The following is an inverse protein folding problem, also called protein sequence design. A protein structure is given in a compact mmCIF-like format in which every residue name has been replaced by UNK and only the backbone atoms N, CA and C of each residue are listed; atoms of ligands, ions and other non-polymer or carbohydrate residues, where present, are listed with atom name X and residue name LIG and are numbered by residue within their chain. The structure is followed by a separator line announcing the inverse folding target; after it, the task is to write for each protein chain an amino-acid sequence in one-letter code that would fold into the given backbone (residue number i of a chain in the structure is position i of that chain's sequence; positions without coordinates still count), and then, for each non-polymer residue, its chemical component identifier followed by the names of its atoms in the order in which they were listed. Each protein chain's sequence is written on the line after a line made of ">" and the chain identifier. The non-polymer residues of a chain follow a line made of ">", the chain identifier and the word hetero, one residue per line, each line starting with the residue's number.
data_IF_054067758336
#
_entry.id   IF_054067758336
#
_cell.length_a   1.000
_cell.length_b   1.000
_cell.length_c   1.000
_cell.angle_alpha   90.00
_cell.angle_beta   90.00
_cell.angle_gamma   90.00
#
_symmetry.space_group_name_H-M   'P 1'
#
loop_
_entity.id
_entity.type
_entity.pdbx_description
1 polymer ?
#
# COMPACT_ATOMS: atom_id res chain seq x y z
N UNK A 1 4.88 -3.44 -8.62
CA UNK A 1 4.99 -3.84 -7.16
C UNK A 1 6.86 -3.95 -6.92
N UNK A 2 7.39 -3.04 -5.81
CA UNK A 2 9.01 -3.41 -6.02
C UNK A 2 8.80 -4.42 -4.87
N UNK A 3 10.19 -4.45 -5.00
CA UNK A 3 11.27 -5.78 -4.40
C UNK A 3 10.76 -5.76 -2.63
N UNK A 4 10.41 -7.01 -2.28
CA UNK A 4 9.69 -7.08 -0.77
C UNK A 4 8.96 -6.59 -0.16
N UNK A 5 7.78 -5.87 -1.57
CA UNK A 5 6.36 -5.17 -0.75
C UNK A 5 5.48 -6.22 -0.53
N UNK A 6 4.71 -6.21 0.93
CA UNK A 6 4.12 -6.70 0.94
C UNK A 6 2.48 -5.94 0.70
N UNK A 7 1.39 -7.09 0.25
CA UNK A 7 0.09 -6.87 -0.49
C UNK A 7 -1.06 -7.87 0.38
N UNK A 8 -1.13 -6.75 1.56
CA UNK A 8 -2.54 -7.57 2.30
C UNK A 8 -3.68 -8.36 1.59
N UNK A 9 -4.22 -9.27 1.93
CA UNK A 9 -4.80 -9.96 1.55
C UNK A 9 -7.09 -9.20 1.26
N UNK A 10 -7.13 -9.38 0.34
CA UNK A 10 -8.22 -8.12 -0.23
C UNK A 10 -7.76 -6.82 -0.38
N UNK A 11 -7.28 -6.49 -0.80
CA UNK A 11 -6.53 -5.18 -1.12
C UNK A 11 -6.59 -5.15 -2.57
N UNK A 12 -7.20 -4.12 -2.96
CA UNK A 12 -7.69 -3.34 -4.39
C UNK A 12 -6.65 -1.89 -4.72
N UNK A 13 -5.98 -2.79 -5.64
CA UNK A 13 -4.36 -1.05 -6.18
C UNK A 13 -5.30 -0.75 -7.31
N UNK A 14 -5.80 0.63 -7.61
CA UNK A 14 -5.85 0.87 -8.43
C UNK A 14 -5.15 0.92 -9.90
N UNK A 15 -5.54 0.84 -11.03
CA UNK A 15 -4.75 0.98 -12.49
C UNK A 15 -3.64 1.89 -12.53
N UNK A 16 -2.36 1.48 -12.35
CA UNK A 16 -1.56 2.63 -12.61
C UNK A 16 -0.68 2.77 -11.83
N UNK A 17 -0.96 2.55 -10.46
CA UNK A 17 -0.24 2.87 -9.02
C UNK A 17 0.91 2.07 -8.91
N UNK A 18 1.95 2.54 -8.32
CA UNK A 18 3.59 2.18 -7.76
C UNK A 18 3.63 1.83 -6.43
N UNK A 19 3.65 0.67 -6.40
CA UNK A 19 3.58 0.06 -4.74
C UNK A 19 5.65 0.09 -4.52
N UNK A 20 6.36 0.76 -3.65
CA UNK A 20 7.90 1.06 -3.84
C UNK A 20 8.25 -0.57 -3.09
N UNK A 21 9.53 -0.23 -3.05
CA UNK A 21 9.94 -1.22 -2.14
C UNK A 21 9.99 -1.37 -0.99
N UNK A 22 9.52 -2.70 -0.35
CA UNK A 22 9.45 -2.75 1.30
C UNK A 22 8.18 -2.11 1.76
N UNK A 23 7.32 -1.74 0.95
CA UNK A 23 5.98 -0.90 1.25
C UNK A 23 4.91 -2.10 1.59
N UNK A 24 4.13 -1.91 3.15
CA UNK A 24 3.30 -2.35 3.38
C UNK A 24 1.49 -2.05 2.93
N UNK A 25 0.86 -2.53 2.08
CA UNK A 25 -0.44 -2.15 2.29
C UNK A 25 -1.12 -3.74 3.21
N UNK A 26 -2.07 -2.85 3.85
CA UNK A 26 -2.97 -3.33 4.69
C UNK A 26 -3.91 -4.14 4.03
N UNK A 27 -4.30 -5.19 4.93
CA UNK A 27 -5.55 -6.27 4.51
C UNK A 27 -6.82 -5.04 3.91
N UNK A 28 -7.38 -5.55 2.59
CA UNK A 28 -8.72 -4.68 2.32
C UNK A 28 -7.93 -3.67 2.13
N UNK A 29 -7.08 -2.91 2.04
CA UNK A 29 -7.00 -1.68 1.62
C UNK A 29 -6.99 -1.19 -0.25
N UNK A 30 -7.80 0.20 -0.22
CA UNK A 30 -8.02 0.74 -1.42
C UNK A 30 -6.92 1.34 -1.88
N UNK A 31 -6.08 1.19 -2.74
CA UNK A 31 -5.11 2.35 -2.80
C UNK A 31 -5.29 3.07 -3.94
N UNK A 32 -4.99 4.17 -4.13
CA UNK A 32 -5.49 5.42 -5.29
C UNK A 32 -4.20 6.14 -5.19
N UNK A 33 -3.40 6.14 -4.93
CA UNK A 33 -2.34 6.81 -5.48
C UNK A 33 -1.30 5.68 -4.76
N UNK A 34 0.26 6.21 -5.14
CA UNK A 34 1.59 5.38 -4.90
C UNK A 34 1.65 5.23 -3.82
N UNK A 35 2.80 4.30 -3.49
CA UNK A 35 2.92 3.92 -1.97
C UNK A 35 4.80 3.98 -2.14
N UNK A 36 5.00 5.37 -1.49
CA UNK A 36 6.49 5.49 -1.54
C UNK A 36 7.37 4.37 -1.21
N UNK A 37 8.52 4.07 -0.81
CA UNK A 37 9.63 2.52 -0.54
C UNK A 37 9.55 2.39 1.62
N UNK A 38 9.43 1.65 1.33
CA UNK A 38 9.34 0.72 2.83
C UNK A 38 7.64 2.00 3.65
N UNK A 39 7.07 2.61 2.92
CA UNK A 39 5.54 3.35 3.47
C UNK A 39 4.69 1.78 3.88
N UNK A 40 4.39 2.45 4.88
CA UNK A 40 2.90 1.36 4.92
C UNK A 40 2.08 2.13 4.68
N UNK A 41 0.58 1.34 4.12
CA UNK A 41 -0.97 2.36 3.91
C UNK A 41 -1.93 1.35 4.29
N UNK A 42 -2.60 2.02 5.05
CA UNK A 42 -3.85 0.83 5.34
C UNK A 42 -5.24 1.99 4.97
N UNK A 43 -6.93 0.98 4.66
CA UNK A 43 -7.97 2.15 4.80
C UNK A 43 -8.32 2.00 3.22
N UNK A 44 -9.59 2.87 3.24
CA UNK A 44 -10.54 3.25 1.88
C UNK A 44 -10.80 4.70 2.07
N UNK A 45 -10.13 5.34 1.13
CA UNK A 45 -9.15 5.67 0.75
C UNK A 45 -7.43 5.05 1.33
N UNK A 46 -6.75 4.50 0.92
CA UNK A 46 -5.26 3.82 1.79
C UNK A 46 -4.82 5.24 2.01
N UNK A 47 -4.05 5.34 3.02
CA UNK A 47 -3.25 6.51 3.59
C UNK A 47 -2.00 5.91 3.99
N UNK A 48 -1.34 6.80 4.23
CA UNK A 48 -0.09 6.12 4.92
C UNK A 48 -0.15 6.57 6.49
N UNK A 49 -0.08 4.65 6.99
CA UNK A 49 0.15 4.76 8.61
C UNK A 49 1.13 5.44 9.36
N UNK A 50 0.91 5.93 10.34
CA UNK A 50 1.86 6.07 11.20
C UNK A 50 1.54 5.36 13.03
N UNK A 51 2.98 5.01 13.64
CA UNK A 51 2.27 4.06 15.16
C UNK A 51 2.67 5.73 15.95
N UNK A 52 1.28 5.66 16.66
CA UNK A 52 1.80 6.58 17.55
C UNK A 52 2.97 6.48 18.36
#
# INVERSE_FOLDING_TARGET
>A
VGDFAFIGAGAVLLPRIQIGAHATVGAGAIVTKNVPDGVTVVGNPARAYHKL
#
